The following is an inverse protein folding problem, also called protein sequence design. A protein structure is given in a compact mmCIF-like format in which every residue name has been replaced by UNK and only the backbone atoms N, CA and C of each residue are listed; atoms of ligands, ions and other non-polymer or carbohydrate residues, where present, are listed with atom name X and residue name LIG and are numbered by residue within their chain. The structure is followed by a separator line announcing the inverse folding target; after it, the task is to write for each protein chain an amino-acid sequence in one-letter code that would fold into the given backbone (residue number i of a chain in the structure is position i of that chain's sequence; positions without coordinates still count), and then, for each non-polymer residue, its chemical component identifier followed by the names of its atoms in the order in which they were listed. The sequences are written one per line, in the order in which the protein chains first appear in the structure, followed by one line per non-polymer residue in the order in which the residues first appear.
data_IF_436286245192
#
_entry.id   IF_436286245192
#
_cell.length_a   1.000
_cell.length_b   1.000
_cell.length_c   1.000
_cell.angle_alpha   90.00
_cell.angle_beta   90.00
_cell.angle_gamma   90.00
#
_symmetry.space_group_name_H-M   'P 1'
#
loop_
_entity.id
_entity.type
_entity.pdbx_description
1 polymer ?
#
# COMPACT_ATOMS: atom_id res chain seq x y z
N UNK A 1 -15.45 -10.41 -1.23
CA UNK A 1 -14.73 -9.50 -0.36
C UNK A 1 -13.48 -9.22 -0.97
N UNK A 2 -13.27 -7.98 -1.08
CA UNK A 2 -11.65 -7.81 -1.66
C UNK A 2 -11.01 -7.44 -0.42
N UNK A 3 -9.95 -7.65 -0.24
CA UNK A 3 -8.85 -7.07 0.26
C UNK A 3 -8.32 -5.73 0.21
N UNK A 4 -7.57 -5.10 1.28
CA UNK A 4 -7.41 -3.54 1.03
C UNK A 4 -6.01 -4.01 1.01
N UNK A 5 -4.92 -3.55 0.51
CA UNK A 5 -3.35 -3.01 0.44
C UNK A 5 -3.03 -1.65 0.18
N UNK A 6 -2.29 -0.92 1.06
CA UNK A 6 -2.10 0.66 1.48
C UNK A 6 -0.73 0.71 1.55
N UNK A 7 -0.14 1.97 0.57
CA UNK A 7 0.67 2.21 0.98
C UNK A 7 0.60 3.88 1.80
N UNK A 8 1.25 3.87 2.70
CA UNK A 8 1.02 4.83 3.50
C UNK A 8 2.22 5.93 3.83
N UNK A 9 2.20 7.04 3.28
CA UNK A 9 3.03 8.09 3.42
C UNK A 9 3.30 8.50 4.77
N UNK A 10 4.97 8.20 5.52
CA UNK A 10 4.91 8.71 7.09
C UNK A 10 6.02 10.23 6.88
N UNK A 11 5.66 10.47 7.97
CA UNK A 11 6.35 11.70 8.47
C UNK A 11 7.67 12.15 7.74
N UNK A 12 8.40 10.54 7.81
CA UNK A 12 9.89 10.56 7.82
C UNK A 12 10.33 10.47 6.24
N UNK A 13 9.03 10.54 5.41
CA UNK A 13 9.45 10.26 4.31
C UNK A 13 9.31 9.06 3.52
N UNK A 14 9.22 7.87 4.43
CA UNK A 14 9.14 6.44 3.87
C UNK A 14 7.56 6.24 3.96
N UNK A 15 7.61 5.09 3.19
CA UNK A 15 6.07 4.68 2.54
C UNK A 15 5.95 3.34 3.54
N UNK A 16 4.97 3.29 4.54
CA UNK A 16 4.25 1.62 5.13
C UNK A 16 3.24 1.06 4.42
N UNK A 17 3.70 -0.13 4.04
CA UNK A 17 2.30 -1.23 3.43
C UNK A 17 1.90 -1.76 4.45
N UNK A 18 0.98 -1.60 4.14
CA UNK A 18 -0.57 -2.22 5.26
C UNK A 18 -1.48 -2.94 4.67
N UNK A 19 -2.21 -3.99 5.36
CA UNK A 19 -3.16 -5.49 4.77
C UNK A 19 -4.15 -4.82 5.87
N UNK A 20 -5.14 -4.74 6.00
CA UNK A 20 -6.51 -4.85 7.16
C UNK A 20 -5.66 -4.04 8.04
N UNK A 21 -5.37 -3.03 8.08
CA UNK A 21 -5.19 -2.31 9.22
C UNK A 21 -3.40 -2.52 9.94
N UNK A 22 -2.94 -3.58 9.66
CA UNK A 22 -1.46 -4.35 10.24
C UNK A 22 -0.56 -3.80 9.37
N UNK A 23 0.24 -3.49 9.81
CA UNK A 23 1.36 -2.63 8.69
C UNK A 23 2.51 -3.93 8.73
N UNK A 24 3.09 -4.38 7.80
CA UNK A 24 4.12 -5.68 7.34
C UNK A 24 5.53 -5.32 6.61
N UNK A 25 5.56 -4.02 6.29
CA UNK A 25 7.07 -3.31 5.73
C UNK A 25 6.71 -1.96 5.77
N UNK A 26 8.02 -1.47 4.88
CA UNK A 26 8.11 -0.12 5.16
C UNK A 26 9.58 0.24 3.86
N UNK A 27 9.45 0.84 3.85
CA UNK A 27 10.69 1.23 2.14
C UNK A 27 10.72 2.83 2.09
N UNK A 28 11.73 3.12 1.82
CA UNK A 28 12.37 4.63 1.30
C UNK A 28 11.66 5.07 0.24
N UNK A 29 11.09 4.34 -0.63
CA UNK A 29 10.48 4.88 -1.96
C UNK A 29 9.38 4.41 -2.50
N UNK A 30 8.41 5.52 -2.91
CA UNK A 30 7.06 4.52 -3.21
C UNK A 30 7.04 3.73 -4.19
N UNK A 31 7.90 3.47 -5.60
CA UNK A 31 7.74 2.82 -6.06
C UNK A 31 8.03 1.69 -5.57
N UNK A 32 9.62 0.83 -4.88
CA UNK A 32 9.58 -0.34 -4.18
C UNK A 32 8.63 -0.43 -3.74
N UNK A 33 7.83 0.68 -2.42
CA UNK A 33 6.82 0.27 -1.68
C UNK A 33 5.39 -0.73 -3.05
N UNK A 34 5.21 0.01 -3.74
CA UNK A 34 4.10 -0.58 -5.03
C UNK A 34 4.76 -2.16 -5.43
N UNK A 35 5.87 -1.86 -5.89
CA UNK A 35 6.28 -3.33 -5.88
C UNK A 35 5.74 -4.36 -5.03
N UNK A 36 6.52 -4.64 -3.93
CA UNK A 36 6.25 -5.26 -2.99
C UNK A 36 4.41 -5.54 -2.69
N UNK A 37 3.92 -4.21 -2.32
CA UNK A 37 2.45 -4.40 -1.95
C UNK A 37 1.97 -5.20 -3.67
N UNK A 38 2.32 -4.90 -4.51
CA UNK A 38 1.68 -5.55 -5.16
C UNK A 38 1.48 -7.24 -5.33
N UNK A 39 2.90 -7.80 -5.15
CA UNK A 39 3.71 -9.11 -4.99
C UNK A 39 2.56 -9.50 -4.06
N UNK A 40 2.42 -9.13 -3.03
CA UNK A 40 1.68 -9.32 -1.72
C UNK A 40 0.53 -9.89 -1.88
N UNK A 41 -0.59 -8.47 -2.59
CA UNK A 41 -1.84 -8.56 -2.93
C UNK A 41 -2.11 -9.60 -3.94
N UNK A 42 -1.01 -10.02 -4.80
CA UNK A 42 -1.61 -10.98 -5.85
C UNK A 42 -2.09 -12.43 -5.21
N UNK A 43 -1.19 -12.67 -3.95
CA UNK A 43 -1.49 -13.57 -3.18
C UNK A 43 -2.79 -13.98 -2.48
N UNK A 44 -3.33 -12.73 -2.28
CA UNK A 44 -5.01 -12.57 -1.66
C UNK A 44 -6.29 -11.93 -2.58
N UNK A 45 -5.83 -12.54 -3.92
CA UNK A 45 -6.49 -12.07 -4.62
C UNK A 45 -8.51 -12.23 -4.48
N UNK A 46 -8.80 -11.42 -4.85
CA UNK A 46 -9.63 -10.09 -5.24
C UNK A 46 -8.69 -9.09 -4.01
N UNK A 47 -7.78 -8.08 -4.57
CA UNK A 47 -7.12 -7.12 -3.47
C UNK A 47 -7.67 -5.65 -4.42
N UNK A 48 -7.77 -4.57 -3.48
CA UNK A 48 -7.63 -3.24 -4.15
C UNK A 48 -6.36 -2.40 -3.56
N UNK A 49 -5.95 -1.78 -4.69
CA UNK A 49 -4.66 -1.12 -3.70
C UNK A 49 -4.71 0.10 -3.71
N UNK A 50 -4.15 0.94 -2.47
CA UNK A 50 -4.32 2.20 -2.35
C UNK A 50 -3.37 3.41 -1.98
N UNK A 51 -3.05 4.44 -2.12
CA UNK A 51 -1.61 5.22 -2.00
C UNK A 51 -2.58 6.14 -1.29
N UNK A 52 -2.12 6.25 0.11
CA UNK A 52 -2.49 7.26 1.03
C UNK A 52 -1.13 8.44 1.65
N UNK A 53 -1.40 9.70 0.39
CA UNK A 53 0.24 10.40 1.00
C UNK A 53 -0.47 11.31 2.37
N UNK A 54 0.49 11.89 2.93
CA UNK A 54 0.28 12.50 4.10
C UNK A 54 -0.57 13.66 4.39
N UNK A 55 -1.04 14.57 3.21
CA UNK A 55 -1.74 15.74 3.15
C UNK A 55 -3.15 14.98 3.30
N UNK A 56 -3.82 13.73 3.04
CA UNK A 56 -4.72 12.85 3.32
C UNK A 56 -5.55 12.56 2.10
N UNK A 57 -4.66 12.88 0.99
CA UNK A 57 -4.99 12.85 -0.49
C UNK A 57 -5.27 11.16 -0.54
N UNK A 58 -5.91 10.50 -1.24
CA UNK A 58 -5.71 9.03 -1.09
C UNK A 58 -6.32 8.35 -2.45
N UNK A 59 -5.71 7.52 -3.42
CA UNK A 59 -5.83 6.97 -4.43
C UNK A 59 -6.01 6.07 -4.91
N UNK A 60 -6.82 5.00 -5.51
CA UNK A 60 -6.70 3.78 -6.21
C UNK A 60 -6.08 3.67 -7.27
N UNK A 61 -4.89 2.70 -6.90
CA UNK A 61 -3.87 2.29 -8.11
C UNK A 61 -4.69 1.17 -8.88
N UNK A 62 -5.62 0.57 -8.73
CA UNK A 62 -5.81 -0.47 -9.41
C UNK A 62 -5.94 -1.56 -8.34
N UNK A 63 -6.51 -2.92 -9.39
CA UNK A 63 -6.93 -4.10 -8.32
C UNK A 63 -6.12 -5.19 -9.14
N UNK A 64 -5.96 -6.40 -8.18
CA UNK A 64 -5.42 -7.67 -8.54
C UNK A 64 -5.90 -9.11 -8.29
#
# INVERSE_FOLDING_TARGET
MAWFFRAIEQADGRWACSHGGAVFDQHDELPDALVHLRDIAATMSPAELFVHHIDGDVKNIGSV
#
